data_IF_280650560884
#
_entry.id   IF_280650560884
#
_cell.length_a   1.000
_cell.length_b   1.000
_cell.length_c   1.000
_cell.angle_alpha   90.00
_cell.angle_beta   90.00
_cell.angle_gamma   90.00
#
_symmetry.space_group_name_H-M   'P 1'
#
loop_
_entity.id
_entity.type
_entity.pdbx_description
1 polymer ?
#
# COMPACT_ATOMS: atom_id res chain seq x y z
N UNK A 1 -17.92 1.63 -13.83
CA UNK A 1 -17.60 2.67 -14.58
C UNK A 1 -15.86 2.80 -14.00
N UNK A 2 -15.54 2.87 -12.12
CA UNK A 2 -13.98 2.46 -12.24
C UNK A 2 -13.20 1.42 -12.56
N UNK A 3 -14.00 0.13 -12.49
CA UNK A 3 -13.21 -1.03 -13.74
C UNK A 3 -12.69 -0.61 -15.09
N UNK A 4 -13.82 -0.07 -15.64
CA UNK A 4 -13.41 0.93 -17.14
C UNK A 4 -12.15 1.85 -17.31
N UNK A 5 -11.99 2.28 -16.14
CA UNK A 5 -11.21 3.05 -16.11
C UNK A 5 -9.47 2.72 -15.80
N UNK A 6 -9.65 1.73 -14.75
CA UNK A 6 -8.61 1.00 -14.14
C UNK A 6 -8.27 0.11 -15.61
N UNK A 7 -9.09 -0.77 -16.31
CA UNK A 7 -8.69 -1.49 -17.34
C UNK A 7 -8.15 -0.85 -18.98
N UNK A 8 -8.91 0.46 -18.68
CA UNK A 8 -8.24 1.34 -19.97
C UNK A 8 -7.05 1.61 -19.91
N UNK A 9 -6.55 2.09 -18.57
CA UNK A 9 -5.26 2.35 -17.98
C UNK A 9 -4.14 0.75 -18.60
N UNK A 10 -4.50 0.11 -17.95
CA UNK A 10 -4.00 -1.17 -17.95
C UNK A 10 -3.49 -1.75 -19.52
N UNK A 11 -4.50 -1.35 -20.32
CA UNK A 11 -4.43 -1.88 -21.99
C UNK A 11 -3.57 -0.65 -22.53
N UNK A 12 -3.49 0.77 -22.03
CA UNK A 12 -2.89 1.83 -22.93
C UNK A 12 -1.48 1.50 -22.38
N UNK A 13 -1.02 1.49 -21.04
CA UNK A 13 0.45 1.72 -20.49
C UNK A 13 0.79 0.67 -20.00
N UNK A 14 0.14 -0.54 -20.24
CA UNK A 14 0.89 -2.29 -20.08
C UNK A 14 1.11 -2.73 -21.59
N UNK A 15 1.74 -2.60 -22.41
CA UNK A 15 2.22 -3.44 -23.33
C UNK A 15 1.92 -5.14 -23.31
N UNK A 16 2.72 -5.59 -22.36
CA UNK A 16 3.20 -7.04 -22.10
C UNK A 16 1.80 -8.02 -21.64
N UNK A 17 1.81 -9.00 -22.35
CA UNK A 17 0.62 -9.81 -21.95
C UNK A 17 0.46 -10.01 -20.36
N UNK A 18 1.25 -11.12 -20.41
CA UNK A 18 2.26 -11.07 -19.26
C UNK A 18 2.24 -10.29 -17.75
N UNK A 19 1.92 -10.42 -16.54
CA UNK A 19 2.27 -9.26 -16.11
C UNK A 19 2.07 -9.24 -13.98
N UNK A 20 2.83 -9.11 -13.57
CA UNK A 20 2.77 -9.06 -12.35
C UNK A 20 1.53 -8.34 -11.68
N UNK A 21 1.41 -9.05 -10.52
CA UNK A 21 0.57 -8.46 -9.34
C UNK A 21 0.89 -8.29 -8.08
N UNK A 22 1.05 -7.13 -7.46
CA UNK A 22 1.79 -7.54 -5.54
C UNK A 22 -0.04 -7.54 -5.05
N UNK A 23 -0.42 -8.91 -4.53
CA UNK A 23 -1.60 -9.25 -4.10
C UNK A 23 -1.66 -9.25 -2.62
N UNK A 24 -2.27 -8.70 -2.11
CA UNK A 24 -2.23 -8.42 -0.77
C UNK A 24 -3.94 -8.92 0.02
N UNK A 25 -4.41 -9.59 -1.34
CA UNK A 25 -6.03 -9.90 -0.61
C UNK A 25 -6.80 -9.00 -0.35
N UNK A 26 -6.67 -7.65 -0.14
CA UNK A 26 -7.41 -6.50 0.21
C UNK A 26 -7.88 -5.98 -0.94
N UNK A 27 -9.17 -5.33 -0.80
CA UNK A 27 -9.93 -4.68 -2.21
C UNK A 27 -9.27 -3.98 -3.32
N UNK A 28 -8.82 -2.88 -3.09
CA UNK A 28 -7.49 -3.03 -3.91
C UNK A 28 -6.70 -3.32 -4.91
N UNK A 29 -5.73 -4.07 -4.37
CA UNK A 29 -5.40 -5.02 -5.03
C UNK A 29 -5.74 -6.36 -5.88
N UNK A 30 -6.91 -7.06 -5.48
CA UNK A 30 -8.22 -7.68 -6.06
C UNK A 30 -8.54 -6.94 -7.25
N UNK A 31 -8.89 -5.44 -6.85
CA UNK A 31 -9.57 -4.91 -7.93
C UNK A 31 -9.02 -4.94 -8.99
N UNK A 32 -7.89 -4.47 -9.05
CA UNK A 32 -5.96 -4.17 -9.85
C UNK A 32 -6.02 -5.79 -10.53
N UNK A 33 -5.65 -6.75 -10.33
CA UNK A 33 -5.75 -8.08 -10.48
C UNK A 33 -7.01 -8.61 -11.74
N UNK A 34 -8.29 -8.09 -11.22
CA UNK A 34 -9.11 -7.99 -12.13
C UNK A 34 -9.63 -7.37 -12.96
N UNK A 35 -8.49 -6.32 -12.85
CA UNK A 35 -9.27 -5.21 -13.85
C UNK A 35 -7.95 -5.65 -15.22
N UNK A 36 -6.97 -5.79 -14.70
CA UNK A 36 -5.92 -6.56 -15.65
C UNK A 36 -6.20 -7.78 -16.44
N UNK A 37 -7.02 -8.43 -15.48
CA UNK A 37 -7.57 -10.28 -16.33
C UNK A 37 -8.66 -9.86 -17.36
N UNK A 38 -9.30 -8.85 -16.98
CA UNK A 38 -10.03 -8.14 -18.05
C UNK A 38 -9.71 -7.25 -19.01
N UNK A 39 -8.96 -6.97 -19.05
CA UNK A 39 -8.28 -5.76 -19.77
C UNK A 39 -7.82 -7.38 -20.88
N UNK A 40 -7.00 -8.73 -20.75
CA UNK A 40 -6.59 -9.36 -21.50
C UNK A 40 -5.20 -9.86 -20.96
N UNK A 41 -4.93 -9.10 -19.50
CA UNK A 41 -3.49 -9.74 -19.26
C UNK A 41 -3.50 -10.85 -17.98
N UNK A 42 -2.72 -11.95 -18.79
CA UNK A 42 -2.22 -13.12 -17.91
C UNK A 42 -1.59 -12.77 -16.63
N UNK A 43 -2.43 -12.62 -15.23
CA UNK A 43 -1.89 -12.21 -13.98
C UNK A 43 -1.16 -13.09 -13.44
N UNK A 44 0.29 -13.22 -12.70
CA UNK A 44 1.15 -13.33 -11.92
C UNK A 44 0.89 -13.17 -10.51
N UNK A 45 0.09 -13.55 -9.40
CA UNK A 45 -0.29 -13.08 -8.52
C UNK A 45 1.64 -13.03 -7.89
N UNK A 46 1.69 -12.64 -6.78
CA UNK A 46 2.83 -12.27 -5.56
C UNK A 46 2.26 -11.43 -4.59
N UNK A 47 2.43 -12.79 -3.33
CA UNK A 47 2.29 -12.51 -2.09
C UNK A 47 3.61 -13.23 -1.14
N UNK A 48 3.40 -12.00 -0.03
CA UNK A 48 4.47 -12.27 1.23
C UNK A 48 3.94 -12.58 2.41
N UNK A 49 4.59 -13.09 3.15
CA UNK A 49 4.15 -13.77 4.54
C UNK A 49 5.70 -14.21 5.40
N UNK A 50 5.99 -13.21 6.81
CA UNK A 50 6.92 -13.24 7.33
C UNK A 50 7.68 -14.57 7.62
N UNK A 51 8.90 -15.07 7.79
CA UNK A 51 9.38 -16.15 7.99
C UNK A 51 8.54 -16.37 9.32
N UNK A 52 7.56 -17.87 10.08
CA UNK A 52 7.17 -18.27 10.79
C UNK A 52 5.67 -18.82 10.44
N UNK A 53 4.75 -17.84 9.78
CA UNK A 53 3.45 -17.54 9.72
C UNK A 53 2.69 -17.20 8.86
N UNK A 54 2.27 -17.52 7.87
CA UNK A 54 1.30 -16.83 6.86
C UNK A 54 0.43 -15.58 7.89
N UNK A 55 0.22 -14.75 7.09
CA UNK A 55 -0.99 -13.72 7.32
C UNK A 55 -2.18 -14.14 7.08
N UNK A 56 -3.47 -13.32 7.45
CA UNK A 56 -4.17 -13.20 6.80
C UNK A 56 -4.35 -12.87 5.40
N UNK A 57 -3.46 -11.76 5.06
CA UNK A 57 -4.12 -11.08 3.96
C UNK A 57 -3.16 -12.14 2.58
N UNK A 58 -1.57 -12.64 3.29
CA UNK A 58 -1.52 -13.91 2.51
C UNK A 58 -2.55 -14.81 2.03
N UNK A 59 -3.17 -15.37 3.11
CA UNK A 59 -3.86 -16.61 2.36
C UNK A 59 -4.68 -16.09 1.80
N UNK A 60 -5.58 -15.13 2.51
CA UNK A 60 -6.31 -14.26 1.24
C UNK A 60 -6.25 -14.09 -0.15
N UNK A 61 -4.90 -13.56 -0.17
CA UNK A 61 -3.99 -13.44 -1.51
C UNK A 61 -4.06 -15.10 -2.40
N UNK A 62 -3.72 -15.98 -1.64
CA UNK A 62 -3.40 -17.32 -2.28
C UNK A 62 -5.23 -17.32 -2.52
N UNK A 63 -6.09 -17.65 -1.83
CA UNK A 63 -7.46 -17.97 -2.21
C UNK A 63 -7.63 -17.01 -3.50
N UNK A 64 -7.71 -15.98 -3.35
CA UNK A 64 -8.36 -15.25 -4.72
C UNK A 64 -7.62 -15.83 -6.05
N UNK A 65 -6.14 -15.51 -5.55
CA UNK A 65 -5.52 -16.58 -7.17
C UNK A 65 -5.27 -17.69 -7.24
N UNK A 66 -5.64 -18.42 -6.38
CA UNK A 66 -6.65 -19.97 -6.76
C UNK A 66 -8.08 -19.88 -7.55
N UNK A 67 -9.00 -18.96 -7.08
CA UNK A 67 -9.79 -19.19 -7.69
C UNK A 67 -10.32 -18.35 -8.80
N UNK A 68 -9.41 -17.50 -9.13
CA UNK A 68 -9.06 -16.89 -10.66
C UNK A 68 -8.33 -17.73 -11.73
N UNK A 69 -7.52 -19.12 -10.91
CA UNK A 69 -7.10 -19.87 -11.71
C UNK A 69 -5.55 -18.76 -12.18
N UNK A 70 -4.91 -17.37 -11.54
CA UNK A 70 -3.93 -17.45 -11.93
C UNK A 70 -2.70 -17.65 -10.93
N UNK A 71 -1.65 -17.43 -11.81
CA UNK A 71 -0.55 -17.98 -11.10
C UNK A 71 0.13 -17.49 -9.65
N UNK A 72 0.66 -18.30 -9.12
CA UNK A 72 0.68 -17.26 -7.30
C UNK A 72 1.65 -17.98 -7.05
N UNK A 73 3.28 -16.81 -6.84
CA UNK A 73 4.49 -17.38 -6.23
C UNK A 73 4.72 -16.63 -4.78
N UNK A 74 4.14 -17.47 -3.71
CA UNK A 74 4.42 -17.01 -2.26
C UNK A 74 5.99 -16.61 -1.86
N UNK A 75 6.07 -15.59 -1.22
CA UNK A 75 7.38 -14.93 -0.98
C UNK A 75 7.69 -15.49 0.51
N UNK A 76 8.24 -15.70 1.05
CA UNK A 76 9.19 -15.79 2.33
C UNK A 76 9.70 -14.77 2.51
N UNK A 77 9.82 -13.90 3.66
CA UNK A 77 10.25 -12.78 3.79
C UNK A 77 11.50 -13.23 5.32
N UNK A 78 12.70 -13.09 5.11
CA UNK A 78 13.49 -13.38 6.40
C UNK A 78 13.70 -12.12 7.35
N UNK A 79 13.70 -12.37 8.35
CA UNK A 79 13.78 -11.41 9.33
C UNK A 79 14.89 -11.29 10.12
N UNK A 80 16.09 -11.95 9.47
CA UNK A 80 17.17 -12.59 10.76
C UNK A 80 18.41 -10.82 9.97
N UNK A 81 18.23 -10.55 9.30
CA UNK A 81 19.60 -9.41 8.52
C UNK A 81 18.11 -7.94 8.33
N UNK A 82 18.06 -8.01 9.83
CA UNK A 82 16.93 -6.73 9.92
C UNK A 82 17.76 -4.96 9.41
N UNK A 83 19.11 -5.67 10.46
CA UNK A 83 19.99 -3.91 10.26
C UNK A 83 20.23 -3.58 8.67
N UNK A 84 20.69 -4.89 7.87
CA UNK A 84 21.29 -4.83 6.16
C UNK A 84 19.85 -4.53 5.61
N UNK A 85 19.34 -4.95 6.30
CA UNK A 85 18.07 -4.64 4.88
C UNK A 85 17.55 -3.22 5.28
N UNK A 86 17.81 -2.55 6.61
CA UNK A 86 17.47 -1.22 7.05
C UNK A 86 18.62 -0.10 6.52
N UNK A 87 19.76 -0.74 6.22
CA UNK A 87 21.03 0.06 5.05
C UNK A 87 20.03 0.14 3.63
N UNK A 88 19.96 -0.67 3.13
CA UNK A 88 19.23 -1.29 2.15
C UNK A 88 17.98 -0.15 1.92
N UNK A 89 17.40 0.16 2.72
CA UNK A 89 15.87 0.32 2.60
C UNK A 89 16.35 2.69 3.21
N UNK A 90 17.08 2.57 3.28
CA UNK A 90 17.82 4.18 3.34
C UNK A 90 18.54 4.49 1.85
N UNK A 91 19.04 3.78 1.39
CA UNK A 91 19.74 3.70 0.10
C UNK A 91 18.66 3.72 -0.80
N UNK A 92 17.37 3.40 -0.70
CA UNK A 92 15.88 3.55 -1.93
C UNK A 92 14.95 4.73 -1.14
N UNK A 93 15.78 5.88 -0.30
CA UNK A 93 15.23 7.18 0.27
C UNK A 93 14.31 6.81 1.64
N UNK A 94 14.03 5.49 2.27
CA UNK A 94 13.62 5.51 3.34
C UNK A 94 13.92 6.40 4.26
N UNK A 95 12.84 7.07 4.73
CA UNK A 95 13.20 8.23 5.89
C UNK A 95 12.43 8.17 6.82
N UNK A 96 10.90 7.34 6.93
CA UNK A 96 10.20 7.07 8.20
C UNK A 96 9.76 5.65 8.35
N UNK A 97 9.42 5.79 9.75
CA UNK A 97 8.57 4.15 10.45
C UNK A 97 7.76 3.40 8.98
N UNK A 98 7.18 4.80 8.39
CA UNK A 98 6.25 4.09 7.63
C UNK A 98 6.70 3.60 5.97
N UNK A 99 7.37 4.38 5.79
CA UNK A 99 8.63 3.72 4.81
C UNK A 99 8.80 2.16 4.60
N UNK A 100 9.64 1.75 5.58
CA UNK A 100 10.09 0.61 6.42
C UNK A 100 8.91 -0.01 6.30
N UNK A 101 7.86 0.21 6.93
CA UNK A 101 6.66 -0.42 7.34
C UNK A 101 5.83 -1.20 5.41
N UNK A 102 6.03 -0.09 4.60
CA UNK A 102 5.60 -0.23 3.56
C UNK A 102 6.43 -1.17 2.59
N UNK A 103 7.53 -1.11 2.93
CA UNK A 103 8.20 -1.33 1.98
C UNK A 103 9.63 -2.60 2.18
N UNK A 104 9.55 -2.66 3.22
CA UNK A 104 10.65 -3.79 3.53
C UNK A 104 10.40 -4.93 3.00
N UNK A 105 9.16 -5.90 2.96
CA UNK A 105 8.96 -6.80 2.72
C UNK A 105 9.35 -7.30 1.23
N UNK A 106 8.83 -6.09 0.58
CA UNK A 106 9.64 -5.92 -1.27
C UNK A 106 10.70 -6.29 -1.56
N UNK A 107 12.03 -5.70 -0.75
CA UNK A 107 13.41 -5.90 -0.98
C UNK A 107 13.48 -7.60 -1.40
N UNK A 108 12.53 -8.24 -0.67
CA UNK A 108 12.68 -10.15 -1.35
C UNK A 108 11.76 -10.23 -2.27
N UNK A 109 10.39 -9.88 -2.40
CA UNK A 109 9.24 -9.60 -3.53
C UNK A 109 9.77 -9.55 -5.39
N UNK A 110 10.66 -8.12 -4.89
CA UNK A 110 10.97 -7.70 -6.44
C UNK A 110 12.27 -8.57 -7.12
N UNK A 111 13.10 -8.87 -6.24
CA UNK A 111 13.41 -9.88 -6.74
C UNK A 111 13.45 -11.36 -7.28
N UNK A 112 12.28 -11.65 -6.94
CA UNK A 112 11.24 -12.83 -7.54
C UNK A 112 10.76 -12.55 -8.53
N UNK A 113 10.07 -11.35 -9.23
CA UNK A 113 8.96 -11.27 -9.66
C UNK A 113 9.89 -11.11 -11.47
N UNK A 114 9.28 -12.36 -12.26
CA UNK A 114 9.86 -12.52 -13.86
C UNK A 114 9.53 -11.05 -14.56
N UNK A 115 8.26 -11.11 -14.44
CA UNK A 115 7.28 -10.03 -15.18
C UNK A 115 7.84 -8.14 -15.39
N UNK A 116 7.91 -8.03 -16.28
CA UNK A 116 8.44 -6.44 -16.15
C UNK A 116 7.50 -4.92 -16.25
N UNK A 117 6.41 -5.68 -15.89
CA UNK A 117 5.19 -4.32 -15.83
C UNK A 117 4.99 -5.24 -13.97
N UNK A 118 4.57 -4.75 -13.16
CA UNK A 118 4.37 -4.73 -11.79
C UNK A 118 3.30 -3.53 -11.50
N UNK A 119 2.26 -4.36 -11.07
CA UNK A 119 0.68 -3.71 -10.95
C UNK A 119 0.55 -3.56 -9.31
N UNK A 120 0.19 -2.77 -8.94
CA UNK A 120 -0.65 -2.26 -7.47
C UNK A 120 -1.26 -1.46 -7.39
N UNK A 121 -2.23 -1.91 -5.97
CA UNK A 121 -3.37 -1.13 -5.35
C UNK A 121 -2.66 0.14 -4.61
N UNK A 122 -1.75 0.68 -5.08
CA UNK A 122 -1.23 1.55 -4.38
C UNK A 122 -1.94 2.77 -4.77
N UNK A 123 -2.26 3.96 -3.73
CA UNK A 123 -3.01 5.03 -4.02
C UNK A 123 -4.71 4.87 -4.06
N UNK A 124 -5.17 3.92 -3.90
CA UNK A 124 -6.29 3.70 -3.49
C UNK A 124 -7.27 4.50 -2.49
N UNK A 125 -5.88 4.01 -1.13
CA UNK A 125 -6.47 4.09 0.39
C UNK A 125 -6.71 6.17 0.33
N UNK A 126 -6.10 6.82 -0.67
CA UNK A 126 -5.82 7.86 -0.73
C UNK A 126 -7.27 8.62 -0.72
N UNK A 127 -8.22 8.25 -1.41
CA UNK A 127 -9.18 8.33 -1.90
C UNK A 127 -10.45 7.94 -1.11
N UNK A 128 -10.39 6.81 -0.19
CA UNK A 128 -11.63 5.83 0.42
C UNK A 128 -10.92 6.40 2.22
N UNK A 129 -9.96 6.77 2.57
CA UNK A 129 -9.32 7.67 3.57
C UNK A 129 -8.46 6.99 4.31
N UNK A 130 -7.33 7.73 3.84
CA UNK A 130 -5.40 6.92 4.20
C UNK A 130 -5.18 6.68 5.28
N UNK A 131 -6.50 7.13 6.27
CA UNK A 131 -6.19 6.19 7.64
C UNK A 131 -7.34 6.33 7.99
N UNK A 132 -7.30 4.78 9.23
CA UNK A 132 -8.53 4.70 9.97
C UNK A 132 -8.78 5.84 10.91
N UNK A 133 -7.95 6.24 11.40
CA UNK A 133 -7.77 7.77 11.72
C UNK A 133 -8.50 8.67 11.39
N UNK A 134 -8.16 8.84 10.27
CA UNK A 134 -8.63 10.01 9.04
C UNK A 134 -10.10 9.76 8.69
N UNK A 135 -10.84 8.44 8.57
CA UNK A 135 -12.04 7.86 8.21
C UNK A 135 -12.89 7.99 9.19
N UNK A 136 -12.23 7.88 10.85
CA UNK A 136 -13.04 8.35 11.72
C UNK A 136 -13.40 9.80 11.88
N UNK A 137 -12.65 10.37 11.62
CA UNK A 137 -12.71 12.37 11.83
C UNK A 137 -13.84 12.64 10.57
N UNK A 138 -14.15 11.85 9.24
CA UNK A 138 -15.31 12.35 8.93
C UNK A 138 -16.52 10.90 8.91
N UNK A 139 -16.30 10.36 9.52
CA UNK A 139 -17.37 9.18 9.42
C UNK A 139 -18.39 9.40 10.12
N UNK A 140 -18.88 10.39 11.31
CA UNK A 140 -19.20 10.60 12.30
C UNK A 140 -19.76 12.16 12.64
N UNK A 141 -20.70 12.47 12.71
CA UNK A 141 -20.72 14.10 13.49
C UNK A 141 -20.11 14.25 14.72
N UNK A 142 -20.00 13.64 15.46
CA UNK A 142 -18.81 13.13 17.03
C UNK A 142 -17.62 13.44 16.58
N UNK A 143 -17.33 12.30 15.37
CA UNK A 143 -15.46 12.26 15.31
C UNK A 143 -15.25 14.05 14.06
N UNK A 144 -15.95 14.65 13.82
CA UNK A 144 -15.74 16.02 13.40
C UNK A 144 -15.63 17.01 14.32
N UNK A 145 -16.06 16.99 15.19
CA UNK A 145 -15.81 17.87 16.63
C UNK A 145 -14.35 17.10 17.05
N UNK A 146 -14.18 16.00 17.08
CA UNK A 146 -12.57 15.81 17.36
C UNK A 146 -11.53 16.33 16.88
N UNK A 147 -11.67 16.26 15.77
CA UNK A 147 -10.73 16.56 14.41
C UNK A 147 -10.38 17.99 14.37
N UNK A 148 -11.88 18.93 15.06
CA UNK A 148 -11.72 20.17 14.82
C UNK A 148 -10.71 20.91 16.41
N UNK A 149 -11.30 20.08 17.37
CA UNK A 149 -10.36 20.04 18.30
C UNK A 149 -8.68 19.92 18.17
N UNK A 150 -8.55 18.63 17.58
CA UNK A 150 -7.75 18.22 17.68
C UNK A 150 -6.54 19.02 16.73
N UNK A 151 -7.48 19.80 15.59
CA UNK A 151 -6.85 21.02 14.66
C UNK A 151 -6.13 22.16 15.05
N UNK A 152 -7.04 22.47 16.04
CA UNK A 152 -6.70 23.86 17.25
C UNK A 152 -5.70 23.96 17.93
N UNK A 153 -5.66 22.36 18.95
CA UNK A 153 -4.80 22.21 19.85
C UNK A 153 -3.72 21.93 19.01
N UNK A 154 -3.00 21.07 17.82
CA UNK A 154 -2.21 21.04 16.88
C UNK A 154 -1.65 22.23 16.03
N UNK A 155 -2.29 23.81 16.53
CA UNK A 155 -2.20 24.71 15.68
C UNK A 155 -1.97 24.13 13.47
N UNK A 156 -2.96 23.33 13.52
CA UNK A 156 -2.88 22.62 12.18
C UNK A 156 -4.46 23.09 11.63
N UNK A 157 -3.79 23.30 10.20
CA UNK A 157 -5.09 24.03 9.19
C UNK A 157 -6.19 22.92 9.22
N UNK A 158 -7.22 23.46 9.20
CA UNK A 158 -8.45 22.76 9.10
C UNK A 158 -8.54 22.40 7.91
N UNK A 159 -8.70 20.98 7.02
CA UNK A 159 -9.05 20.91 5.64
C UNK A 159 -10.21 19.83 5.48
N UNK A 160 -10.71 20.32 4.20
CA UNK A 160 -12.25 19.89 3.97
C UNK A 160 -11.48 18.03 3.29
N UNK A 161 -12.58 17.68 3.17
CA UNK A 161 -12.65 16.38 2.45
C UNK A 161 -12.09 16.16 1.53
N UNK A 162 -11.82 16.96 0.66
CA UNK A 162 -10.84 17.17 -0.86
C UNK A 162 -9.63 17.41 -0.45
N UNK A 163 -9.24 18.77 0.45
CA UNK A 163 -8.02 18.99 0.84
C UNK A 163 -7.25 18.07 1.19
N UNK A 164 -7.77 17.77 2.38
CA UNK A 164 -7.52 16.21 3.23
C UNK A 164 -7.01 14.52 2.16
N UNK A 165 -8.00 14.67 1.14
CA UNK A 165 -7.35 13.68 0.22
C UNK A 165 -6.18 13.98 -0.93
N UNK A 166 -6.08 15.31 -1.31
CA UNK A 166 -4.91 15.43 -2.38
C UNK A 166 -3.54 15.92 -1.60
N UNK A 167 -3.82 16.55 0.20
CA UNK A 167 -2.62 16.19 0.54
C UNK A 167 -1.96 14.95 1.09
N UNK A 168 -2.86 13.65 0.72
CA UNK A 168 -2.04 12.66 1.06
C UNK A 168 -1.64 11.76 -0.62
N UNK A 169 -2.60 12.53 -1.23
CA UNK A 169 -2.12 11.94 -3.04
C UNK A 169 -0.99 12.83 -3.61
N UNK A 170 -0.99 14.08 -3.30
CA UNK A 170 0.15 14.76 -3.98
C UNK A 170 1.16 15.08 -2.90
N UNK A 171 0.99 14.36 -1.68
CA UNK A 171 2.10 14.36 -0.76
C UNK A 171 2.87 12.86 -0.83
N UNK A 172 3.73 12.79 0.55
CA UNK A 172 5.11 11.49 0.25
C UNK A 172 3.46 10.12 0.66
N UNK A 173 3.00 9.78 -0.61
CA UNK A 173 2.01 8.50 -0.10
C UNK A 173 3.16 7.46 0.31
N UNK A 174 3.27 7.16 1.38
CA UNK A 174 3.43 6.27 2.14
C UNK A 174 4.37 5.06 1.58
N UNK A 175 6.06 5.49 0.98
CA UNK A 175 6.62 4.46 0.79
C UNK A 175 6.22 4.49 -1.20
N UNK A 176 5.29 5.19 -1.79
CA UNK A 176 5.40 4.95 -3.06
C UNK A 176 6.81 5.12 -3.98
N UNK A 177 7.39 6.27 -3.70
CA UNK A 177 8.61 6.39 -4.61
C UNK A 177 9.42 5.47 -4.04
N UNK A 178 9.74 5.12 -2.60
CA UNK A 178 10.94 3.89 -2.45
C UNK A 178 10.43 2.50 -3.12
N UNK A 179 9.31 2.35 -3.43
CA UNK A 179 8.84 1.35 -3.96
C UNK A 179 9.07 1.34 -5.15
N UNK A 180 8.78 2.54 -6.20
CA UNK A 180 9.18 2.74 -7.47
C UNK A 180 10.69 2.42 -7.83
N UNK A 181 11.67 2.84 -6.91
CA UNK A 181 13.05 3.27 -6.64
C UNK A 181 13.42 1.85 -6.75
N UNK A 182 12.97 0.53 -5.90
CA UNK A 182 12.96 -0.56 -5.71
C UNK A 182 12.50 -1.30 -6.56
N UNK A 183 11.86 -1.10 -7.81
CA UNK A 183 11.30 -1.49 -8.89
C UNK A 183 12.18 -1.66 -10.39
N UNK A 184 12.46 0.02 -9.96
CA UNK A 184 13.69 0.17 -10.96
C UNK A 184 15.36 -0.39 -10.30
N UNK A 185 15.53 -0.47 -9.79
CA UNK A 185 16.57 -1.18 -8.87
C UNK A 185 16.64 -2.98 -9.82
N UNK A 186 15.82 -3.39 -9.76
CA UNK A 186 15.24 -4.36 -10.28
C UNK A 186 14.78 -4.63 -11.87
N UNK A 187 15.18 -3.78 -12.97
CA UNK A 187 14.67 -3.49 -14.05
C UNK A 187 13.12 -3.88 -14.37
N UNK A 188 12.32 -3.54 -13.09
CA UNK A 188 10.74 -3.32 -13.25
C UNK A 188 10.15 -2.28 -13.46
N UNK A 189 8.51 -2.01 -13.83
CA UNK A 189 8.45 -0.52 -14.27
C UNK A 189 6.97 -0.81 -13.12
N UNK A 190 6.94 -0.07 -12.09
CA UNK A 190 5.63 -0.11 -11.23
C UNK A 190 4.31 0.66 -11.80
N UNK A 191 3.32 -0.02 -12.07
CA UNK A 191 2.15 0.81 -12.26
C UNK A 191 1.34 0.80 -11.12
N UNK A 192 0.59 1.83 -11.41
CA UNK A 192 -0.53 1.97 -9.77
C UNK A 192 -1.73 3.29 -10.77
N UNK A 193 -2.75 1.78 -11.19
CA UNK A 193 -3.78 2.69 -12.23
C UNK A 193 -4.83 3.33 -11.02
N UNK A 194 -4.58 3.21 -9.57
CA UNK A 194 -5.53 4.14 -9.19
C UNK A 194 -5.10 5.69 -9.19
N UNK A 195 -3.47 5.91 -9.69
CA UNK A 195 -2.84 7.20 -9.41
C UNK A 195 -3.53 7.49 -10.89
N UNK A 196 -3.90 7.19 -11.66
CA UNK A 196 -4.36 7.55 -13.46
C UNK A 196 -5.37 8.45 -13.28
N UNK A 197 -4.75 10.13 -14.01
CA UNK A 197 -5.82 10.94 -13.84
C UNK A 197 -7.20 11.05 -14.02
N UNK A 198 -7.96 10.33 -14.97
CA UNK A 198 -8.98 9.81 -15.18
C UNK A 198 -9.62 9.15 -13.73
N UNK A 199 -9.34 8.14 -13.63
CA UNK A 199 -9.20 7.39 -12.00
C UNK A 199 -9.48 8.38 -11.24
N UNK A 200 -8.55 8.93 -10.50
CA UNK A 200 -8.35 10.40 -10.09
C UNK A 200 -9.58 11.53 -10.26
N UNK A 201 -9.59 11.93 -11.05
CA UNK A 201 -11.08 12.44 -11.54
C UNK A 201 -12.14 12.26 -11.49
N UNK A 202 -12.41 10.97 -11.29
CA UNK A 202 -13.98 10.03 -11.31
C UNK A 202 -13.49 10.02 -9.60
N UNK A 203 -12.88 9.50 -8.99
CA UNK A 203 -12.53 9.21 -7.20
C UNK A 203 -12.43 10.44 -6.39
N UNK A 204 -12.28 11.94 -7.17
CA UNK A 204 -12.12 13.14 -6.46
C UNK A 204 -13.49 14.03 -6.54
N UNK A 205 -13.81 13.38 -7.34
CA UNK A 205 -15.89 13.82 -7.64
C UNK A 205 -16.71 13.81 -6.55
N UNK A 206 -16.38 12.43 -5.73
CA UNK A 206 -17.15 11.62 -5.25
C UNK A 206 -17.25 11.95 -3.16
N UNK A 207 -18.11 11.96 -2.99
CA UNK A 207 -18.34 12.63 -1.90
C UNK A 207 -17.88 11.50 -1.17
N UNK A 208 -17.31 11.42 0.46
CA UNK A 208 -17.33 10.13 1.46
C UNK A 208 -18.29 9.11 1.27
N UNK A 209 -19.27 9.63 1.61
CA UNK A 209 -21.04 8.68 1.37
C UNK A 209 -20.72 7.79 -0.03
N UNK A 210 -20.73 8.38 -0.89
CA UNK A 210 -20.68 7.34 -2.29
C UNK A 210 -19.90 6.53 -2.54
N UNK A 211 -18.70 6.99 -1.84
CA UNK A 211 -17.15 6.02 -1.93
C UNK A 211 -17.79 4.57 -0.68
N UNK A 212 -18.08 5.29 0.32
CA UNK A 212 -17.88 4.23 1.74
C UNK A 212 -19.08 3.80 2.29
N UNK A 213 -20.22 3.99 1.67
CA UNK A 213 -21.01 3.39 2.26
C UNK A 213 -22.45 2.79 1.13
N UNK A 214 -22.60 1.64 1.67
CA UNK A 214 -22.87 1.42 3.18
C UNK A 214 -22.10 0.45 3.81
N UNK A 215 -20.73 0.02 3.37
CA UNK A 215 -19.61 -0.73 3.50
C UNK A 215 -18.39 0.53 2.80
N UNK A 216 -17.02 0.08 3.51
CA UNK A 216 -15.94 1.03 3.52
C UNK A 216 -15.36 0.15 1.75
N UNK A 217 -15.44 1.21 1.07
CA UNK A 217 -14.89 1.17 -0.35
C UNK A 217 -16.08 0.12 -1.23
N UNK A 218 -17.13 0.86 -0.75
CA UNK A 218 -18.79 0.64 -1.48
C UNK A 218 -18.58 0.80 -3.00
N UNK A 219 -17.56 1.67 -3.71
CA UNK A 219 -17.66 1.99 -5.06
C UNK A 219 -16.89 1.73 -5.71
N UNK A 220 -15.96 1.04 -5.25
CA UNK A 220 -15.16 -0.37 -5.64
C UNK A 220 -15.93 -1.50 -5.55
N UNK A 221 -16.06 -2.29 -4.88
CA UNK A 221 -16.99 -2.89 -4.49
C UNK A 221 -18.26 -3.32 -4.96
N UNK A 222 -18.96 -2.39 -5.63
CA UNK A 222 -20.15 -2.31 -6.33
C UNK A 222 -19.87 -2.09 -8.23
N UNK A 223 -18.99 -2.02 -8.14
CA UNK A 223 -17.98 -2.32 -9.41
C UNK A 223 -17.32 -3.95 -10.22
N UNK A 224 -16.95 -4.08 -9.08
CA UNK A 224 -16.12 -5.08 -8.94
C UNK A 224 -17.02 -6.17 -8.16
N UNK A 225 -18.03 -7.02 -8.97
CA UNK A 225 -19.29 -7.60 -7.65
C UNK A 225 -18.39 -9.10 -7.53
N UNK A 226 -17.57 -9.55 -8.12
CA UNK A 226 -17.01 -10.73 -8.16
C UNK A 226 -15.83 -10.55 -7.01
N UNK A 227 -15.86 -9.50 -6.07
CA UNK A 227 -15.43 -9.52 -4.30
C UNK A 227 -16.23 -10.27 -3.97
N UNK A 228 -17.63 -10.42 -4.03
CA UNK A 228 -18.06 -10.94 -3.14
C UNK A 228 -18.17 -12.75 -2.73
N UNK A 229 -17.31 -13.29 -4.37
CA UNK A 229 -17.33 -14.34 -4.25
C UNK A 229 -16.04 -15.29 -3.69
N UNK A 230 -14.97 -13.96 -3.36
CA UNK A 230 -13.86 -14.52 -2.50
C UNK A 230 -14.02 -13.86 -1.06
N UNK A 231 -15.45 -13.99 -0.28
CA UNK A 231 -15.77 -14.15 1.16
C UNK A 231 -15.89 -12.85 1.29
N UNK A 232 -15.47 -12.81 3.16
CA UNK A 232 -15.34 -11.61 3.79
C UNK A 232 -13.54 -11.33 3.66
N UNK A 233 -13.81 -10.55 2.46
CA UNK A 233 -12.12 -9.42 2.96
C UNK A 233 -12.49 -8.01 3.82
N UNK A 234 -11.55 -8.72 4.79
CA UNK A 234 -12.05 -7.98 5.73
C UNK A 234 -11.96 -6.18 5.80
N UNK A 235 -12.47 -5.64 6.34
CA UNK A 235 -12.06 -3.81 6.43
C UNK A 235 -10.54 -3.83 6.60
N UNK A 236 -10.18 -2.50 5.87
CA UNK A 236 -8.95 -2.37 5.79
C UNK A 236 -8.18 -2.03 7.28
N UNK A 237 -6.76 -3.06 7.00
CA UNK A 237 -6.09 -3.42 7.72
C UNK A 237 -4.86 -2.91 7.35
N UNK A 238 -3.72 -2.48 7.63
CA UNK A 238 -2.41 -1.93 7.16
C UNK A 238 -1.88 -3.57 6.67
N UNK A 239 -1.68 -3.52 5.86
CA UNK A 239 -0.72 -4.90 5.43
C UNK A 239 0.23 -5.03 6.56
N UNK A 240 1.37 -4.03 6.93
CA UNK A 240 2.16 -4.08 7.88
C UNK A 240 1.48 -5.05 9.42
N UNK A 241 0.42 -4.36 9.29
CA UNK A 241 0.19 -4.73 10.63
C UNK A 241 -0.40 -6.36 10.63
N UNK A 242 -1.10 -6.75 9.92
CA UNK A 242 -1.41 -7.93 9.48
C UNK A 242 -0.13 -8.88 9.75
N UNK A 243 0.94 -8.59 8.44
CA UNK A 243 2.24 -9.69 8.32
C UNK A 243 3.08 -9.40 9.70
N UNK A 244 2.59 -8.31 10.77
CA UNK A 244 3.78 -8.06 11.28
C UNK A 244 4.95 -7.46 11.69
N UNK A 245 4.95 -6.49 10.23
CA UNK A 245 5.81 -6.00 10.07
C UNK A 245 6.37 -4.87 11.10
N UNK A 246 5.38 -4.21 11.91
CA UNK A 246 5.56 -3.20 12.91
C UNK A 246 6.07 -3.81 13.99
N UNK A 247 5.97 -5.10 14.17
CA UNK A 247 7.05 -5.85 15.61
C UNK A 247 8.01 -5.81 15.06
N UNK A 248 8.48 -6.33 13.93
CA UNK A 248 9.92 -6.36 13.28
C UNK A 248 10.61 -4.96 13.45
N UNK A 249 10.05 -3.54 13.35
CA UNK A 249 10.52 -2.42 13.30
C UNK A 249 10.90 -2.15 14.56
N UNK A 250 9.66 -2.17 15.77
CA UNK A 250 9.95 -2.11 17.08
C UNK A 250 11.70 -3.15 17.63
N UNK A 251 11.09 -4.21 16.99
CA UNK A 251 12.71 -5.00 17.57
C UNK A 251 13.91 -4.44 17.02
N UNK A 252 14.10 -3.76 15.63
CA UNK A 252 15.52 -3.04 15.34
C UNK A 252 15.34 -1.96 15.80
N UNK A 253 14.54 -1.20 16.77
CA UNK A 253 14.36 0.15 17.48
C UNK A 253 15.24 0.17 18.96
N UNK A 254 14.78 -1.68 19.27
CA UNK A 254 15.50 -2.27 20.47
C UNK A 254 16.81 -2.73 20.49
N UNK A 255 16.97 -2.60 19.22
CA UNK A 255 18.90 -3.36 18.78
C UNK A 255 19.61 -2.46 19.76
N UNK A 256 20.40 -3.17 20.37
CA UNK A 256 21.44 -2.16 21.11
C UNK A 256 22.64 -1.83 20.15
N UNK A 257 23.13 -2.56 19.27
CA UNK A 257 24.03 -2.12 18.15
C UNK A 257 23.68 -0.90 17.50
N UNK A 258 22.45 -0.39 17.54
CA UNK A 258 21.93 0.33 16.68
C UNK A 258 21.41 1.82 17.76
N UNK A 259 21.69 1.64 18.82
CA UNK A 259 22.10 2.68 20.37
C UNK A 259 20.66 4.07 20.09
N UNK A 260 19.61 2.95 19.68
CA UNK A 260 18.00 4.03 19.25
C UNK A 260 17.84 4.16 20.71
N UNK A 261 17.35 5.33 21.13
CA UNK A 261 16.17 5.68 22.17
C UNK A 261 14.97 5.86 22.08
N UNK A 262 14.21 5.26 21.22
CA UNK A 262 12.85 5.83 20.86
C UNK A 262 12.46 6.14 19.89
N UNK A 263 11.36 6.46 19.38
CA UNK A 263 10.87 6.64 17.70
C UNK A 263 11.30 7.78 17.50
N UNK A 264 11.51 9.06 18.25
CA UNK A 264 11.80 10.31 17.43
C UNK A 264 13.35 10.00 16.94
N UNK A 265 14.23 9.31 17.84
CA UNK A 265 15.92 9.19 17.53
C UNK A 265 16.18 8.28 16.20
N UNK A 266 14.88 7.36 15.86
CA UNK A 266 15.01 6.87 14.77
C UNK A 266 14.36 7.28 13.69
N UNK A 267 13.52 8.27 13.26
CA UNK A 267 13.11 9.20 12.75
C UNK A 267 14.40 9.99 12.32
N UNK A 268 15.52 10.65 13.49
CA UNK A 268 16.33 11.32 13.37
C UNK A 268 17.57 10.53 12.64
N UNK A 269 17.84 9.44 12.97
CA UNK A 269 18.58 8.70 12.11
C UNK A 269 18.28 8.21 10.64
N UNK A 270 17.53 7.87 10.63
CA UNK A 270 16.71 7.87 9.23
C UNK A 270 16.97 9.18 8.03
N UNK A 271 17.06 10.44 8.97
CA UNK A 271 17.48 11.86 8.53
C UNK A 271 18.82 11.72 7.85
N UNK A 272 19.57 11.53 9.14
CA UNK A 272 20.88 11.67 8.91
C UNK A 272 21.67 10.89 8.06
N UNK A 273 21.35 9.50 7.85
CA UNK A 273 21.36 8.37 7.05
C UNK A 273 21.37 8.78 5.78
N UNK A 274 19.89 9.29 5.27
CA UNK A 274 19.80 9.51 3.73
C UNK A 274 20.63 10.90 3.79
N UNK A 275 20.57 11.81 4.62
CA UNK A 275 21.98 13.21 4.58
C UNK A 275 23.26 12.49 4.30
N UNK A 276 24.01 11.28 4.48
CA UNK A 276 24.84 10.35 4.18
C UNK A 276 26.01 10.72 5.30
N UNK A 277 25.06 10.86 6.49
CA UNK A 277 25.77 11.16 8.01
C UNK A 277 25.19 9.61 8.93
N UNK A 278 26.44 8.48 8.55
CA UNK A 278 26.17 7.62 9.21
C UNK A 278 25.97 7.66 10.81
N UNK A 279 25.64 7.15 11.39
CA UNK A 279 25.96 6.88 13.11
C UNK A 279 27.04 5.83 13.19
N UNK A 280 27.85 6.11 13.84
CA UNK A 280 29.19 5.80 14.19
C UNK A 280 28.91 5.03 15.54
#
# INVERSE_FOLDING_TARGET
MIRKLLEDHIKNNVPDSEIAVLLSGGVDSVSVGLAAESAGKEVHAYSFYLNGAPSYDFIKAAEVAHKRNWDFTPIVVPTENLIEDWHRLVELTCRKKTHFECVFPFLYVYPEIEEKYVLTGWGADGYFGPSKKAMMRYSSYKKKRNYVAYCKEHNQKRLNWNEFRLAYLDGDCAGLKEHTNLATKHNKIHVTPYLDADVRKLLMSKSYKELNKPKQKYFIRSDFTELKKFGTIKPHQNLHLNAGVDKLFETLLNNPELNFKGRKRMMDVCRDWSNGVLPI
#
